data_IF_395081045548
#
_entry.id   IF_395081045548
#
_cell.length_a   1.000
_cell.length_b   1.000
_cell.length_c   1.000
_cell.angle_alpha   90.00
_cell.angle_beta   90.00
_cell.angle_gamma   90.00
#
_symmetry.space_group_name_H-M   'P 1'
#
loop_
_entity.id
_entity.type
_entity.pdbx_description
1 polymer ?
#
# COMPACT_ATOMS: atom_id res chain seq x y z
N UNK A 1 5.26 56.00 -62.11
CA UNK A 1 5.79 54.47 -62.25
C UNK A 1 6.42 54.74 -60.76
N UNK A 2 6.17 55.20 -59.52
CA UNK A 2 7.24 55.16 -58.47
C UNK A 2 7.70 54.03 -57.88
N UNK A 3 8.61 53.80 -58.26
CA UNK A 3 9.69 52.93 -57.66
C UNK A 3 9.98 53.03 -56.50
N UNK A 4 9.06 52.37 -55.29
CA UNK A 4 9.30 52.41 -53.94
C UNK A 4 10.23 51.30 -53.71
N UNK A 5 11.52 51.48 -54.02
CA UNK A 5 12.17 50.35 -52.92
C UNK A 5 11.95 50.59 -51.84
N UNK A 6 11.53 49.98 -51.08
CA UNK A 6 11.08 49.77 -49.09
C UNK A 6 12.70 48.81 -49.42
N UNK A 7 13.96 49.92 -48.90
CA UNK A 7 14.57 49.48 -48.25
C UNK A 7 14.55 48.48 -47.12
N UNK A 8 15.02 47.69 -46.81
CA UNK A 8 14.69 46.58 -45.35
C UNK A 8 15.63 47.95 -44.68
N UNK A 9 14.77 48.54 -43.92
CA UNK A 9 15.52 49.34 -43.02
C UNK A 9 16.26 48.15 -41.83
N UNK A 10 17.60 47.87 -41.40
CA UNK A 10 17.67 46.58 -40.67
C UNK A 10 17.20 47.01 -39.09
N UNK A 11 16.47 45.51 -38.30
CA UNK A 11 16.71 45.48 -37.07
C UNK A 11 17.47 46.83 -36.00
N UNK A 12 16.36 47.63 -35.15
CA UNK A 12 17.17 48.45 -34.29
C UNK A 12 16.91 48.06 -33.10
N UNK A 13 15.81 47.63 -32.78
CA UNK A 13 15.51 47.08 -31.74
C UNK A 13 15.13 45.45 -30.76
N UNK A 14 15.03 45.48 -29.76
CA UNK A 14 14.78 43.71 -29.24
C UNK A 14 13.16 43.86 -29.89
N UNK A 15 12.24 44.56 -29.63
CA UNK A 15 10.76 44.34 -30.10
C UNK A 15 10.69 44.19 -31.46
N UNK A 16 10.88 44.86 -31.91
CA UNK A 16 11.41 44.42 -33.89
C UNK A 16 11.98 43.15 -34.04
N UNK A 17 13.22 42.50 -33.36
CA UNK A 17 13.77 41.37 -33.62
C UNK A 17 12.94 40.50 -32.93
N UNK A 18 12.03 40.80 -31.87
CA UNK A 18 11.10 39.80 -31.65
C UNK A 18 9.80 39.90 -32.49
N UNK A 19 9.40 40.31 -33.04
CA UNK A 19 8.00 40.48 -34.10
C UNK A 19 8.54 39.41 -35.36
N UNK A 20 10.20 39.92 -35.44
CA UNK A 20 9.83 39.34 -36.99
C UNK A 20 10.42 38.13 -36.47
N UNK A 21 11.68 37.23 -35.76
CA UNK A 21 11.33 36.11 -35.05
C UNK A 21 10.37 35.10 -35.01
N UNK A 22 9.26 36.33 -34.52
CA UNK A 22 8.08 35.00 -34.51
C UNK A 22 7.47 34.63 -36.30
N UNK A 23 8.17 35.78 -37.31
CA UNK A 23 7.54 35.03 -38.31
C UNK A 23 8.42 34.13 -39.04
N UNK A 24 9.65 34.42 -39.65
CA UNK A 24 10.83 33.78 -40.08
C UNK A 24 12.04 33.74 -38.98
N UNK A 25 12.06 32.50 -37.82
CA UNK A 25 13.08 32.23 -37.04
C UNK A 25 14.14 32.34 -37.19
N UNK A 26 14.29 31.60 -38.77
CA UNK A 26 16.17 31.12 -39.00
C UNK A 26 16.75 32.81 -39.86
N UNK A 27 15.73 34.20 -40.06
CA UNK A 27 16.50 35.66 -40.52
C UNK A 27 17.23 35.67 -39.31
N UNK A 28 17.20 35.33 -38.14
CA UNK A 28 18.47 35.38 -37.16
C UNK A 28 19.72 35.72 -37.57
N UNK A 29 20.41 35.04 -38.26
CA UNK A 29 21.59 34.74 -39.07
C UNK A 29 21.88 36.04 -39.45
N UNK A 30 20.87 36.97 -39.52
CA UNK A 30 21.30 38.19 -40.24
C UNK A 30 20.90 39.58 -39.34
N UNK A 31 20.66 39.11 -37.97
CA UNK A 31 20.72 40.11 -36.61
C UNK A 31 22.46 40.40 -36.71
N UNK A 32 22.43 42.18 -36.03
CA UNK A 32 23.58 42.25 -35.64
C UNK A 32 23.33 41.35 -34.10
N UNK A 33 24.81 41.18 -33.26
CA UNK A 33 24.93 40.16 -32.54
C UNK A 33 24.58 40.85 -31.03
N UNK A 34 24.32 42.27 -31.18
CA UNK A 34 23.81 43.45 -29.92
C UNK A 34 22.33 42.72 -29.98
N UNK A 35 21.47 42.33 -30.76
CA UNK A 35 20.15 41.94 -30.82
C UNK A 35 20.07 39.93 -30.83
N UNK A 36 21.08 39.64 -30.48
CA UNK A 36 21.26 38.21 -30.30
C UNK A 36 20.84 38.10 -28.83
N UNK A 37 19.91 38.01 -28.34
CA UNK A 37 19.31 38.28 -27.41
C UNK A 37 19.20 37.15 -26.45
N UNK A 38 19.03 36.79 -25.43
CA UNK A 38 18.15 35.55 -24.57
C UNK A 38 16.84 35.30 -25.65
N UNK A 39 15.93 36.45 -25.13
CA UNK A 39 14.51 36.34 -25.17
C UNK A 39 14.20 35.99 -26.61
N UNK A 40 15.46 36.95 -28.16
CA UNK A 40 15.22 36.82 -29.56
C UNK A 40 15.49 35.24 -29.76
N UNK A 41 16.89 34.75 -29.59
CA UNK A 41 17.15 33.09 -29.53
C UNK A 41 16.53 32.07 -28.63
N UNK A 42 15.81 32.56 -27.81
CA UNK A 42 15.22 31.65 -27.18
C UNK A 42 13.30 31.72 -28.16
N UNK A 43 12.90 32.58 -28.47
CA UNK A 43 11.95 32.77 -29.57
C UNK A 43 11.55 32.49 -30.28
N UNK A 44 13.40 32.57 -31.31
CA UNK A 44 13.95 31.87 -32.95
C UNK A 44 13.50 30.56 -32.42
N UNK A 45 14.38 29.44 -31.55
CA UNK A 45 14.82 28.60 -31.41
C UNK A 45 13.40 27.55 -31.08
N UNK A 46 12.33 27.82 -30.02
CA UNK A 46 11.10 27.53 -29.79
C UNK A 46 10.68 27.34 -31.23
N UNK A 47 10.11 27.93 -32.02
CA UNK A 47 9.42 28.22 -33.47
C UNK A 47 10.23 27.54 -34.82
N UNK A 48 11.33 27.05 -34.51
CA UNK A 48 12.64 26.19 -35.56
C UNK A 48 13.56 25.80 -35.57
N UNK A 49 13.57 24.66 -34.64
CA UNK A 49 14.48 23.62 -34.14
C UNK A 49 15.69 24.00 -35.03
N UNK A 50 15.88 24.30 -36.60
CA UNK A 50 17.46 25.11 -37.08
C UNK A 50 17.55 25.49 -36.97
N UNK A 51 17.10 26.76 -35.97
CA UNK A 51 18.11 27.66 -35.22
C UNK A 51 19.27 27.48 -34.47
N UNK A 52 18.78 25.89 -34.25
CA UNK A 52 20.15 25.53 -33.36
C UNK A 52 21.54 25.54 -34.41
N UNK A 53 21.68 25.01 -35.37
CA UNK A 53 22.48 24.63 -36.66
C UNK A 53 22.67 26.14 -37.10
N UNK A 54 22.18 27.24 -36.81
CA UNK A 54 22.76 28.40 -37.56
C UNK A 54 23.62 29.52 -36.35
N UNK A 55 23.72 29.24 -34.94
CA UNK A 55 24.10 29.88 -33.87
C UNK A 55 25.04 29.39 -33.69
N UNK A 56 26.39 30.49 -33.32
CA UNK A 56 27.44 29.81 -32.94
C UNK A 56 27.12 29.56 -31.30
N UNK A 57 27.84 28.28 -30.88
CA UNK A 57 27.73 27.87 -29.55
C UNK A 57 28.17 28.92 -28.34
N UNK A 58 28.51 30.09 -28.73
CA UNK A 58 28.71 31.71 -27.69
C UNK A 58 27.50 32.17 -27.15
N UNK A 59 26.59 31.91 -28.16
CA UNK A 59 24.95 32.54 -28.22
C UNK A 59 23.87 31.57 -26.83
N UNK A 60 24.24 30.73 -26.60
CA UNK A 60 23.89 29.55 -25.65
C UNK A 60 24.47 29.75 -24.27
N UNK A 61 24.05 30.96 -23.86
CA UNK A 61 24.24 31.51 -22.45
C UNK A 61 23.87 29.95 -21.02
N UNK A 62 24.43 30.03 -20.18
CA UNK A 62 23.58 29.28 -19.22
C UNK A 62 22.07 29.41 -18.88
N UNK A 63 21.53 30.34 -18.78
CA UNK A 63 20.24 30.72 -19.06
C UNK A 63 19.62 30.23 -19.87
N UNK A 64 19.92 30.70 -21.34
CA UNK A 64 18.86 29.99 -22.39
C UNK A 64 18.82 28.78 -22.16
N UNK A 65 20.02 27.97 -21.82
CA UNK A 65 19.84 26.25 -22.14
C UNK A 65 18.98 25.59 -20.86
N UNK A 66 19.36 26.37 -19.90
CA UNK A 66 17.94 26.08 -18.79
C UNK A 66 16.46 26.30 -19.40
N UNK A 67 16.50 27.47 -20.47
CA UNK A 67 14.79 27.82 -20.43
C UNK A 67 14.43 26.46 -21.15
N UNK A 68 15.18 26.33 -22.39
CA UNK A 68 15.09 25.33 -23.62
C UNK A 68 15.26 23.84 -23.22
N UNK A 69 15.86 23.77 -21.93
CA UNK A 69 16.05 22.03 -21.17
C UNK A 69 14.42 22.18 -20.89
N UNK A 70 14.25 22.72 -20.03
CA UNK A 70 12.91 23.17 -19.16
C UNK A 70 11.53 22.89 -20.15
N UNK A 71 11.64 24.17 -21.38
CA UNK A 71 10.12 23.80 -22.20
C UNK A 71 9.95 23.25 -23.13
N UNK A 72 11.18 22.57 -23.32
CA UNK A 72 11.79 21.74 -24.65
C UNK A 72 12.89 20.66 -24.34
N UNK A 73 12.73 19.34 -23.85
CA UNK A 73 13.75 18.85 -23.27
C UNK A 73 14.47 17.72 -24.40
N UNK A 74 13.59 17.38 -24.93
CA UNK A 74 13.47 16.22 -25.57
C UNK A 74 14.63 16.92 -26.92
N UNK A 75 14.29 17.57 -27.70
CA UNK A 75 14.66 18.28 -28.93
C UNK A 75 16.32 19.33 -28.09
N UNK A 76 16.03 19.93 -27.15
CA UNK A 76 17.62 20.46 -26.35
C UNK A 76 18.57 19.34 -26.08
N UNK A 77 18.20 18.50 -25.79
CA UNK A 77 18.93 17.40 -25.45
C UNK A 77 19.63 16.32 -26.54
N UNK A 78 18.80 16.59 -27.76
CA UNK A 78 19.42 15.98 -29.03
C UNK A 78 19.99 16.95 -29.38
N UNK A 79 19.87 18.33 -29.69
CA UNK A 79 20.79 19.75 -30.21
C UNK A 79 22.16 19.89 -29.40
N UNK A 80 21.89 19.99 -28.49
CA UNK A 80 22.74 20.37 -27.87
C UNK A 80 23.78 19.71 -27.06
N UNK A 81 24.97 19.74 -27.43
CA UNK A 81 26.40 18.89 -27.00
C UNK A 81 26.30 18.59 -26.04
N UNK A 82 26.91 17.65 -24.98
CA UNK A 82 27.26 17.39 -23.51
C UNK A 82 27.83 18.42 -22.84
N UNK A 83 28.82 18.78 -23.75
CA UNK A 83 29.77 20.15 -22.99
C UNK A 83 28.97 21.15 -22.59
N UNK A 84 27.93 21.60 -23.45
CA UNK A 84 26.88 23.15 -23.21
C UNK A 84 26.00 22.50 -21.90
N UNK A 85 25.68 21.55 -22.11
CA UNK A 85 24.55 20.95 -20.87
C UNK A 85 25.22 20.47 -19.46
N UNK A 86 25.12 21.13 -18.55
CA UNK A 86 26.12 21.14 -17.46
C UNK A 86 25.08 20.36 -16.41
N UNK A 87 25.75 19.93 -15.03
CA UNK A 87 24.67 19.20 -14.36
C UNK A 87 23.37 20.02 -13.46
N UNK A 88 23.77 21.21 -13.45
CA UNK A 88 23.06 21.88 -12.64
C UNK A 88 21.39 22.65 -13.81
N UNK A 89 21.67 22.38 -14.96
CA UNK A 89 20.67 22.64 -16.10
C UNK A 89 20.01 21.15 -15.74
N UNK A 90 20.79 20.09 -15.73
CA UNK A 90 19.80 18.59 -15.72
C UNK A 90 19.14 18.36 -14.11
N UNK A 91 19.37 18.74 -13.30
CA UNK A 91 19.20 19.15 -12.16
C UNK A 91 17.09 20.08 -12.01
N UNK A 92 17.86 21.50 -12.43
CA UNK A 92 16.78 21.91 -12.69
C UNK A 92 15.44 21.19 -13.55
N UNK A 93 16.07 21.05 -14.75
CA UNK A 93 15.00 19.76 -15.52
C UNK A 93 14.37 19.09 -14.83
N UNK A 94 15.27 17.94 -14.11
CA UNK A 94 14.21 17.08 -13.15
C UNK A 94 13.84 17.77 -12.28
N UNK A 95 13.72 19.03 -11.39
CA UNK A 95 13.28 19.76 -10.43
C UNK A 95 12.06 20.27 -10.96
N UNK A 96 11.68 20.21 -12.11
CA UNK A 96 10.60 21.09 -13.13
C UNK A 96 9.83 20.03 -13.04
N UNK A 97 10.62 18.47 -14.11
CA UNK A 97 9.31 17.48 -14.11
C UNK A 97 10.00 16.50 -14.06
N UNK A 98 9.86 15.55 -12.92
CA UNK A 98 10.92 14.48 -12.45
C UNK A 98 10.83 13.36 -13.72
N UNK A 99 9.80 13.23 -14.67
CA UNK A 99 9.89 12.49 -15.79
C UNK A 99 10.57 12.69 -17.16
N UNK A 100 11.29 13.79 -17.31
CA UNK A 100 12.02 13.89 -17.95
C UNK A 100 13.43 13.05 -17.38
N UNK A 101 13.78 12.51 -16.91
CA UNK A 101 14.75 11.92 -16.29
C UNK A 101 14.89 10.62 -17.62
N UNK A 102 13.57 10.01 -18.37
CA UNK A 102 13.25 9.22 -19.49
C UNK A 102 13.97 9.33 -20.66
N UNK A 103 14.53 10.88 -20.44
CA UNK A 103 15.41 11.57 -22.07
C UNK A 103 16.55 11.33 -21.67
N UNK A 104 16.90 11.93 -20.72
CA UNK A 104 18.05 12.10 -20.20
C UNK A 104 19.06 11.09 -20.73
N UNK A 105 20.59 11.19 -21.35
CA UNK A 105 21.50 10.66 -21.35
C UNK A 105 22.17 9.90 -20.00
N UNK A 106 22.32 8.47 -20.45
CA UNK A 106 22.66 7.53 -19.20
C UNK A 106 23.79 8.37 -18.53
N UNK A 107 24.84 8.82 -18.89
CA UNK A 107 25.83 9.55 -18.50
C UNK A 107 25.40 10.99 -17.62
N UNK A 108 24.51 11.43 -17.78
CA UNK A 108 23.76 12.50 -16.83
C UNK A 108 23.57 12.11 -16.24
N UNK A 109 22.46 11.09 -15.83
CA UNK A 109 21.90 10.21 -14.84
C UNK A 109 23.07 10.17 -13.59
N UNK A 110 22.71 10.42 -12.33
CA UNK A 110 23.35 10.25 -11.36
C UNK A 110 22.66 9.79 -9.96
N UNK A 111 22.99 10.33 -8.76
CA UNK A 111 22.69 9.71 -7.83
C UNK A 111 21.23 10.86 -7.28
N UNK A 112 22.13 12.21 -7.30
CA UNK A 112 21.60 13.53 -7.14
C UNK A 112 20.29 13.54 -8.00
N UNK A 113 20.43 13.52 -9.20
CA UNK A 113 19.72 13.71 -10.21
C UNK A 113 17.88 12.55 -9.83
N UNK A 114 18.48 11.15 -9.52
CA UNK A 114 17.86 10.10 -9.55
C UNK A 114 16.86 10.91 -8.24
N UNK A 115 17.61 11.30 -7.14
CA UNK A 115 16.59 11.96 -5.65
C UNK A 115 15.79 12.73 -6.18
N UNK A 116 16.10 13.74 -6.90
CA UNK A 116 15.85 14.71 -7.28
C UNK A 116 14.18 14.99 -7.95
N UNK A 117 14.58 13.48 -8.90
CA UNK A 117 13.48 13.17 -9.93
C UNK A 117 12.53 12.44 -9.29
N UNK A 118 12.47 11.84 -8.21
CA UNK A 118 12.04 10.93 -7.69
C UNK A 118 10.83 11.96 -6.18
N UNK A 119 11.83 12.90 -5.82
CA UNK A 119 10.99 13.54 -4.65
C UNK A 119 9.98 15.17 -5.22
N UNK A 120 10.65 15.39 -6.84
CA UNK A 120 9.17 15.61 -8.01
C UNK A 120 7.89 15.22 -8.33
N UNK A 121 8.22 13.82 -8.32
CA UNK A 121 7.26 13.08 -8.86
C UNK A 121 7.85 11.34 -8.98
N UNK A 122 7.23 10.72 -8.14
CA UNK A 122 8.07 9.64 -7.16
C UNK A 122 7.79 8.31 -8.64
N UNK A 123 6.58 8.42 -10.09
CA UNK A 123 6.53 7.85 -11.27
C UNK A 123 8.03 7.39 -11.73
N UNK A 124 8.93 8.80 -11.62
CA UNK A 124 10.39 8.31 -12.10
C UNK A 124 11.12 8.05 -12.13
N UNK A 125 10.48 6.89 -11.28
CA UNK A 125 11.63 5.65 -10.35
C UNK A 125 11.47 4.23 -11.37
N UNK A 126 10.84 4.50 -12.35
CA UNK A 126 10.00 3.61 -13.53
C UNK A 126 11.66 4.00 -14.15
N UNK A 127 12.46 4.91 -14.84
CA UNK A 127 13.53 5.70 -15.15
C UNK A 127 14.92 5.56 -14.56
N UNK A 128 14.40 5.27 -13.30
CA UNK A 128 16.08 5.36 -12.32
C UNK A 128 16.91 3.69 -13.14
N UNK A 129 17.84 3.99 -13.15
CA UNK A 129 19.38 2.67 -13.07
C UNK A 129 19.38 1.98 -12.05
N UNK A 130 19.26 0.51 -12.59
CA UNK A 130 19.13 -0.05 -11.19
C UNK A 130 20.44 0.36 -10.28
N UNK A 131 21.92 0.15 -10.46
CA UNK A 131 23.08 0.67 -10.42
C UNK A 131 22.76 1.31 -9.15
N UNK A 132 21.88 2.83 -9.35
CA UNK A 132 21.86 4.23 -8.61
C UNK A 132 20.75 3.81 -7.38
N UNK A 133 20.18 2.41 -7.10
CA UNK A 133 18.65 2.36 -6.30
C UNK A 133 19.68 1.97 -5.03
N UNK A 134 20.18 2.78 -4.41
CA UNK A 134 21.37 2.25 -3.26
C UNK A 134 19.69 2.99 -2.22
N UNK A 135 20.55 2.00 -0.90
CA UNK A 135 20.11 2.38 0.33
C UNK A 135 19.44 3.78 0.15
N UNK A 136 20.47 4.80 0.47
CA UNK A 136 19.92 6.15 0.75
C UNK A 136 18.45 6.19 -0.60
N UNK A 137 18.69 6.09 -1.82
CA UNK A 137 17.65 6.43 -2.68
C UNK A 137 16.14 5.40 -2.43
N UNK A 138 16.07 4.07 -2.23
CA UNK A 138 14.90 3.39 -1.65
C UNK A 138 14.27 3.91 -0.46
N UNK A 139 15.25 3.97 0.49
CA UNK A 139 14.72 4.71 1.30
C UNK A 139 13.91 6.12 1.53
N UNK A 140 14.50 7.08 0.29
CA UNK A 140 13.39 8.16 -0.10
C UNK A 140 12.19 7.94 -0.85
N UNK A 141 12.50 6.97 -1.74
CA UNK A 141 11.08 6.14 -2.39
C UNK A 141 9.89 5.79 -1.73
N UNK A 142 10.68 5.17 -0.05
CA UNK A 142 9.19 4.62 0.50
C UNK A 142 8.58 5.50 1.19
N UNK A 143 9.45 6.31 1.27
CA UNK A 143 8.95 7.85 2.48
C UNK A 143 8.01 8.05 1.53
N UNK A 144 8.05 8.27 0.44
CA UNK A 144 7.13 9.13 -0.88
C UNK A 144 6.04 8.62 -1.32
N UNK A 145 6.57 7.26 -1.60
CA UNK A 145 5.29 5.93 -1.89
C UNK A 145 5.40 5.14 -1.30
N UNK A 146 4.72 4.53 0.12
CA UNK A 146 4.91 3.72 0.79
C UNK A 146 4.53 2.14 0.49
N UNK A 147 3.50 2.11 -0.70
CA UNK A 147 3.60 0.35 -1.22
C UNK A 147 4.33 0.63 -1.69
N UNK A 148 5.55 0.66 -2.12
CA UNK A 148 7.06 0.33 -2.55
C UNK A 148 7.61 -0.32 -1.41
N UNK A 149 7.27 -0.19 -0.17
CA UNK A 149 7.19 -1.36 0.94
C UNK A 149 7.49 -3.21 0.65
N UNK A 150 6.52 -3.27 -0.08
CA UNK A 150 6.04 -4.30 -0.38
C UNK A 150 7.08 -5.41 -1.84
N UNK A 151 7.54 -4.14 -2.35
CA UNK A 151 8.49 -4.34 -4.20
C UNK A 151 9.77 -4.45 -3.83
N UNK A 152 10.42 -4.12 -2.83
CA UNK A 152 12.12 -3.81 -2.66
C UNK A 152 12.36 -4.91 -2.01
N UNK A 153 13.90 -5.31 -2.22
CA UNK A 153 14.43 -5.92 -1.32
C UNK A 153 14.54 -6.10 0.00
N UNK A 154 13.90 -6.57 0.98
CA UNK A 154 14.76 -6.93 2.17
C UNK A 154 16.07 -6.43 2.75
N UNK A 155 17.04 -6.91 2.52
CA UNK A 155 18.39 -6.28 2.42
C UNK A 155 18.84 -5.12 2.00
N UNK A 156 17.72 -3.98 1.07
CA UNK A 156 18.45 -2.74 0.98
C UNK A 156 17.35 -1.76 1.71
N UNK A 157 16.74 -2.06 2.59
CA UNK A 157 15.98 -1.36 3.74
C UNK A 157 16.39 -0.89 4.90
N UNK A 158 16.55 -0.37 4.98
CA UNK A 158 16.85 0.60 6.70
C UNK A 158 15.16 0.32 7.60
N UNK A 159 15.28 -0.76 8.32
CA UNK A 159 14.08 -1.03 9.79
C UNK A 159 13.80 0.17 10.49
N UNK A 160 14.87 0.91 10.30
CA UNK A 160 14.44 2.32 11.14
C UNK A 160 13.75 2.73 10.26
N UNK A 161 13.47 3.10 9.11
CA UNK A 161 13.06 3.70 8.36
C UNK A 161 11.46 3.47 8.35
N UNK A 162 11.48 1.98 8.19
CA UNK A 162 10.34 1.02 7.96
C UNK A 162 9.12 1.43 9.36
N UNK A 163 10.10 1.37 10.44
CA UNK A 163 9.35 0.94 11.94
C UNK A 163 8.90 2.93 12.04
N UNK A 164 9.46 3.84 11.48
CA UNK A 164 9.26 5.14 11.88
C UNK A 164 8.34 5.66 10.72
N UNK A 165 8.11 5.07 9.48
CA UNK A 165 6.64 4.39 8.38
C UNK A 165 5.37 4.32 9.40
N UNK A 166 5.78 3.07 9.31
CA UNK A 166 4.42 2.64 10.26
C UNK A 166 3.96 3.62 11.20
N UNK A 167 4.76 4.09 12.28
CA UNK A 167 4.22 4.86 13.57
C UNK A 167 3.49 6.29 12.58
N UNK A 168 3.68 6.80 11.76
CA UNK A 168 3.03 8.14 10.77
C UNK A 168 2.29 7.36 10.02
N UNK A 169 2.20 5.99 9.39
CA UNK A 169 0.60 5.32 8.40
C UNK A 169 0.92 4.28 8.80
N UNK A 170 0.14 3.45 9.91
CA UNK A 170 -0.25 2.01 10.10
C UNK A 170 -0.22 1.10 8.84
N UNK A 171 -1.53 1.61 7.99
CA UNK A 171 -1.75 0.89 7.06
C UNK A 171 -0.34 -0.05 6.36
N UNK A 172 0.42 0.67 6.50
CA UNK A 172 1.89 0.25 5.45
C UNK A 172 1.89 -1.17 5.60
N UNK A 173 1.41 -1.77 6.90
CA UNK A 173 1.64 -3.13 7.57
C UNK A 173 1.37 -4.45 6.18
N UNK A 174 0.14 -3.83 5.87
CA UNK A 174 -0.46 -4.66 4.39
C UNK A 174 0.00 -4.66 3.92
N UNK A 175 1.18 -3.67 3.40
CA UNK A 175 2.20 -4.20 2.38
C UNK A 175 3.77 -3.86 2.11
N UNK A 176 3.93 -4.19 3.80
CA UNK A 176 5.38 -5.40 4.11
C UNK A 176 5.44 -6.47 4.23
N UNK A 177 6.32 -6.72 3.87
CA UNK A 177 7.04 -8.37 3.64
C UNK A 177 6.67 -8.92 4.86
N UNK A 178 6.56 -10.35 5.23
CA UNK A 178 6.20 -11.27 5.86
C UNK A 178 7.33 -10.90 7.29
N UNK A 179 8.75 -10.58 6.56
CA UNK A 179 9.87 -10.58 7.69
C UNK A 179 10.29 -9.31 8.00
N UNK A 180 9.70 -8.36 7.67
CA UNK A 180 9.81 -6.75 8.04
C UNK A 180 8.25 -6.21 9.02
N UNK A 181 7.67 -7.30 9.50
CA UNK A 181 6.63 -7.43 10.10
C UNK A 181 7.20 -7.56 11.62
N UNK A 182 7.76 -7.43 11.95
CA UNK A 182 8.05 -7.78 13.36
C UNK A 182 7.42 -7.50 14.49
N UNK A 183 7.67 -8.16 15.85
CA UNK A 183 6.53 -7.72 17.15
C UNK A 183 6.48 -6.80 17.44
N UNK A 184 8.01 -5.31 17.36
CA UNK A 184 7.51 -4.05 17.88
C UNK A 184 6.84 -3.49 16.38
N UNK A 185 6.79 -3.66 14.96
CA UNK A 185 6.10 -3.00 14.30
C UNK A 185 4.28 -3.53 14.47
N UNK A 186 4.15 -4.95 14.41
CA UNK A 186 2.80 -5.31 15.10
C UNK A 186 2.17 -4.86 16.25
N UNK A 187 3.37 -4.26 17.30
CA UNK A 187 2.24 -3.56 18.67
C UNK A 187 2.10 -2.12 18.70
N UNK A 188 3.12 -1.76 17.37
CA UNK A 188 2.83 -0.14 17.02
C UNK A 188 1.40 0.15 16.19
N UNK A 189 1.37 -0.62 15.16
CA UNK A 189 -0.43 -0.72 14.23
C UNK A 189 -1.34 -1.25 15.39
N UNK A 190 -1.10 -2.16 16.66
CA UNK A 190 -2.44 -2.37 17.68
C UNK A 190 -2.65 -0.55 18.58
N UNK A 191 -1.77 -0.06 18.63
CA UNK A 191 -1.97 1.19 18.99
C UNK A 191 -3.19 2.24 18.17
N UNK A 192 -3.25 2.16 16.94
CA UNK A 192 -4.05 2.57 16.33
C UNK A 192 -5.54 2.11 16.20
N UNK A 193 -5.12 0.79 15.31
CA UNK A 193 -6.42 0.02 15.20
C UNK A 193 -6.31 -1.86 15.29
N UNK A 194 -7.56 -2.24 15.82
CA UNK A 194 -7.54 -3.80 15.82
C UNK A 194 -7.17 -4.48 14.47
N UNK A 195 -8.02 -3.74 13.63
CA UNK A 195 -7.63 -4.49 12.08
C UNK A 195 -6.39 -4.49 11.35
N UNK A 196 -5.64 -4.70 11.91
CA UNK A 196 -4.36 -4.38 11.60
C UNK A 196 -3.54 -6.27 11.86
N UNK A 197 -4.70 -6.74 12.86
CA UNK A 197 -4.21 -7.71 13.13
C UNK A 197 -4.24 -8.74 12.31
N UNK A 198 -4.78 -9.04 11.08
CA UNK A 198 -5.13 -9.82 10.37
C UNK A 198 -3.99 -9.99 9.36
N UNK A 199 -2.51 -9.01 9.42
CA UNK A 199 -1.44 -9.30 8.51
C UNK A 199 -0.59 -9.43 9.52
N UNK A 200 -0.53 -9.65 10.92
CA UNK A 200 1.17 -10.35 11.88
C UNK A 200 1.24 -11.39 11.27
N UNK A 201 2.51 -11.90 11.50
CA UNK A 201 2.88 -13.25 10.69
C UNK A 201 3.01 -14.10 12.12
N UNK A 202 2.23 -15.26 11.80
CA UNK A 202 2.07 -16.47 12.62
C UNK A 202 2.98 -16.61 13.75
N UNK A 203 3.99 -16.58 13.62
CA UNK A 203 5.40 -16.48 14.42
C UNK A 203 5.60 -15.23 15.59
N UNK A 204 4.89 -14.33 15.19
CA UNK A 204 4.58 -13.20 15.87
C UNK A 204 3.16 -13.08 16.67
N UNK A 205 2.36 -13.76 16.24
CA UNK A 205 1.05 -13.65 16.55
C UNK A 205 0.50 -14.59 17.73
N UNK A 206 1.17 -15.80 17.09
CA UNK A 206 1.13 -17.06 18.11
C UNK A 206 1.67 -17.06 19.51
N UNK A 207 3.22 -15.72 19.75
CA UNK A 207 3.37 -15.71 20.65
C UNK A 207 2.37 -15.10 21.98
N UNK A 208 3.30 -16.25 22.94
CA UNK A 208 2.61 -16.04 24.02
C UNK A 208 2.01 -14.24 24.70
N UNK A 209 3.15 -13.29 24.85
CA UNK A 209 2.77 -12.18 25.17
C UNK A 209 2.46 -11.71 24.37
N UNK A 210 2.45 -12.14 22.77
CA UNK A 210 1.34 -11.15 21.79
C UNK A 210 -0.39 -11.30 22.10
N UNK A 211 -0.57 -12.74 22.15
CA UNK A 211 -1.30 -13.63 22.50
C UNK A 211 -2.21 -12.85 24.03
N UNK A 212 -1.67 -12.48 24.65
CA UNK A 212 -2.06 -11.55 26.03
C UNK A 212 -2.70 -10.50 25.52
N UNK A 213 -1.59 -9.93 24.90
CA UNK A 213 -1.66 -8.34 24.62
C UNK A 213 -2.84 -8.58 24.04
N UNK A 214 -3.24 -8.87 22.62
CA UNK A 214 -4.55 -9.19 21.65
C UNK A 214 -5.67 -9.62 22.76
N UNK A 215 -5.40 -10.61 23.42
CA UNK A 215 -6.83 -10.65 24.30
C UNK A 215 -7.21 -9.81 25.47
N UNK A 216 -6.12 -8.54 25.61
CA UNK A 216 -6.49 -7.77 26.41
C UNK A 216 -7.36 -6.29 25.48
N UNK A 217 -7.24 -6.01 24.35
CA UNK A 217 -7.79 -5.47 23.39
C UNK A 217 -9.40 -5.28 23.94
N UNK A 218 -9.88 -3.78 23.46
CA UNK A 218 -11.15 -3.60 24.30
C UNK A 218 -12.32 -4.43 22.85
N UNK A 219 -11.55 -4.88 22.06
CA UNK A 219 -12.82 -5.70 21.29
C UNK A 219 -12.57 -6.90 20.93
N UNK A 220 -11.45 -7.42 22.15
CA UNK A 220 -11.88 -9.21 22.61
C UNK A 220 -12.14 -8.80 24.12
N UNK A 221 -11.74 -8.00 24.90
CA UNK A 221 -12.58 -8.02 26.33
C UNK A 221 -13.83 -7.78 26.81
N UNK A 222 -14.32 -6.60 25.71
CA UNK A 222 -15.94 -6.15 25.61
C UNK A 222 -16.00 -6.62 24.40
N UNK A 223 -17.34 -8.14 23.71
CA UNK A 223 -17.45 -8.09 22.39
C UNK A 223 -18.86 -7.77 22.50
N UNK A 224 -18.92 -6.61 22.03
CA UNK A 224 -20.22 -6.49 21.14
C UNK A 224 -20.71 -7.55 20.19
N UNK A 225 -20.26 -8.07 19.12
CA UNK A 225 -21.06 -8.83 18.78
C UNK A 225 -19.81 -10.22 18.24
N UNK A 226 -20.26 -11.29 17.14
CA UNK A 226 -19.30 -12.01 16.18
C UNK A 226 -17.96 -11.09 16.02
N UNK A 227 -16.84 -12.14 16.66
CA UNK A 227 -15.19 -11.61 16.23
C UNK A 227 -14.98 -11.96 14.83
N UNK A 228 -14.21 -10.64 14.08
CA UNK A 228 -13.71 -11.28 12.84
C UNK A 228 -12.91 -11.99 12.45
N UNK A 229 -13.17 -12.65 11.49
CA UNK A 229 -12.69 -14.28 11.22
C UNK A 229 -11.25 -14.20 10.87
N UNK A 230 -11.33 -13.20 10.36
CA UNK A 230 -9.81 -12.95 10.04
C UNK A 230 -8.60 -12.22 11.04
N UNK A 231 -9.14 -11.74 12.00
CA UNK A 231 -8.41 -11.22 13.54
C UNK A 231 -8.28 -12.56 14.49
N UNK A 232 -9.37 -13.01 14.52
CA UNK A 232 -9.33 -14.98 15.45
C UNK A 232 -8.84 -16.09 14.61
N UNK A 233 -7.60 -16.53 15.07
CA UNK A 233 -6.66 -17.31 14.58
C UNK A 233 -6.97 -18.77 15.52
N UNK A 234 -6.99 -20.20 15.85
CA UNK A 234 -6.76 -20.97 16.38
C UNK A 234 -6.32 -20.64 18.05
N UNK A 235 -4.92 -20.30 17.94
CA UNK A 235 -3.90 -19.82 18.95
C UNK A 235 -4.66 -18.53 19.96
N UNK A 236 -5.17 -17.90 19.09
CA UNK A 236 -6.12 -16.70 19.97
C UNK A 236 -7.17 -17.04 20.83
N UNK A 237 -8.47 -18.11 19.16
CA UNK A 237 -9.35 -18.42 19.95
C UNK A 237 -9.42 -19.56 21.23
N UNK A 238 -8.42 -20.09 21.13
CA UNK A 238 -8.49 -21.21 21.77
C UNK A 238 -7.70 -20.38 23.60
N UNK A 239 -6.48 -19.12 23.33
CA UNK A 239 -6.36 -18.66 24.48
C UNK A 239 -7.48 -17.55 24.90
N UNK A 240 -8.57 -17.14 24.09
CA UNK A 240 -9.83 -16.08 24.45
C UNK A 240 -10.64 -17.37 25.42
N UNK A 241 -10.89 -18.23 24.97
CA UNK A 241 -11.68 -19.04 25.77
C UNK A 241 -11.25 -19.82 27.07
N UNK A 242 -9.74 -20.14 27.13
CA UNK A 242 -9.50 -20.99 28.28
C UNK A 242 -9.48 -19.30 29.48
N UNK A 243 -9.44 -17.89 28.92
CA UNK A 243 -9.55 -17.18 30.06
C UNK A 243 -10.94 -16.81 30.38
N UNK A 244 -11.87 -16.75 29.54
CA UNK A 244 -13.09 -16.85 29.34
C UNK A 244 -13.90 -17.48 28.75
N UNK A 245 -14.42 -18.42 29.30
CA UNK A 245 -15.24 -19.15 28.39
C UNK A 245 -16.78 -19.31 27.88
N UNK A 246 -17.17 -17.97 28.23
CA UNK A 246 -18.37 -17.60 27.75
C UNK A 246 -18.48 -16.73 26.38
N UNK A 247 -16.67 -16.46 26.23
CA UNK A 247 -16.32 -15.93 24.80
C UNK A 247 -16.90 -16.73 23.93
N UNK A 248 -17.02 -18.18 24.20
CA UNK A 248 -17.16 -19.23 22.65
C UNK A 248 -18.37 -18.59 21.66
N UNK A 249 -19.59 -17.84 22.33
CA UNK A 249 -20.27 -17.51 21.36
C UNK A 249 -20.19 -16.72 20.38
N UNK A 250 -19.09 -15.86 20.66
CA UNK A 250 -18.64 -14.57 20.03
C UNK A 250 -17.58 -15.00 19.08
N UNK A 251 -17.00 -16.87 18.92
CA UNK A 251 -16.08 -16.95 18.40
C UNK A 251 -16.62 -17.56 17.33
N UNK A 252 -15.38 -17.36 15.59
CA UNK A 252 -15.84 -17.67 14.54
C UNK A 252 -15.71 -19.13 14.12
N UNK A 253 -16.86 -19.66 13.80
CA UNK A 253 -17.42 -20.84 14.07
C UNK A 253 -16.29 -21.80 12.83
N UNK A 254 -15.38 -21.38 12.53
CA UNK A 254 -13.69 -21.67 11.53
C UNK A 254 -13.05 -22.08 12.38
N UNK A 255 -12.75 -21.24 13.73
CA UNK A 255 -11.97 -22.07 14.75
C UNK A 255 -12.05 -22.84 15.46
N UNK A 256 -13.59 -22.88 15.72
CA UNK A 256 -14.14 -23.72 16.69
C UNK A 256 -14.17 -25.36 16.54
N UNK A 257 -13.16 -26.21 17.31
CA UNK A 257 -12.88 -27.25 17.04
C UNK A 257 -13.73 -28.58 17.96
N UNK A 258 -13.84 -29.84 17.66
CA UNK A 258 -14.38 -30.02 19.07
C UNK A 258 -14.19 -30.78 19.78
N UNK A 259 -13.04 -30.33 20.68
CA UNK A 259 -12.46 -30.44 21.96
C UNK A 259 -13.24 -28.93 22.76
N UNK A 260 -12.90 -28.24 22.27
CA UNK A 260 -13.75 -26.71 22.46
C UNK A 260 -14.82 -26.67 22.71
N UNK A 261 -15.58 -26.92 21.91
CA UNK A 261 -16.90 -27.59 21.48
C UNK A 261 -17.56 -28.20 22.81
N UNK A 262 -16.74 -29.27 23.12
CA UNK A 262 -17.45 -30.23 24.13
C UNK A 262 -17.14 -29.24 25.53
N UNK A 263 -16.25 -28.68 25.26
CA UNK A 263 -15.56 -27.75 26.93
C UNK A 263 -16.71 -26.64 27.33
N UNK A 264 -17.26 -26.05 26.00
CA UNK A 264 -18.20 -25.07 26.42
C UNK A 264 -19.27 -25.75 26.44
N UNK A 265 -19.93 -26.88 26.01
CA UNK A 265 -21.13 -27.27 26.33
C UNK A 265 -20.91 -28.14 27.90
N UNK A 266 -19.98 -28.49 28.24
CA UNK A 266 -19.62 -28.98 29.86
C UNK A 266 -19.94 -27.46 30.39
N UNK A 267 -19.41 -26.50 30.42
CA UNK A 267 -19.53 -25.15 31.15
C UNK A 267 -21.16 -24.43 30.87
N UNK A 268 -21.34 -24.41 29.75
CA UNK A 268 -23.06 -24.38 29.58
C UNK A 268 -23.85 -25.09 28.54
N UNK A 269 -24.48 -25.80 28.83
CA UNK A 269 -24.87 -26.62 27.86
C UNK A 269 -25.95 -25.79 26.24
N UNK A 270 -26.06 -24.96 26.85
CA UNK A 270 -26.45 -24.03 25.57
C UNK A 270 -25.91 -23.90 24.77
N UNK A 271 -24.98 -23.75 24.66
CA UNK A 271 -23.46 -23.55 23.43
C UNK A 271 -23.43 -24.55 22.27
N UNK A 272 -24.36 -25.69 22.95
CA UNK A 272 -24.88 -26.94 22.05
C UNK A 272 -25.33 -26.33 20.79
N UNK A 273 -26.34 -25.26 21.04
CA UNK A 273 -27.16 -24.56 19.86
C UNK A 273 -26.78 -23.73 18.82
N UNK A 274 -25.53 -22.77 19.31
CA UNK A 274 -24.57 -22.41 18.59
C UNK A 274 -23.54 -23.51 18.09
N UNK A 275 -23.36 -23.83 18.35
CA UNK A 275 -22.32 -25.43 17.56
C UNK A 275 -22.15 -25.25 16.63
N UNK A 276 -21.43 -25.14 15.60
CA UNK A 276 -21.06 -25.42 14.22
C UNK A 276 -21.87 -26.89 14.26
N UNK A 277 -23.08 -27.15 13.66
CA UNK A 277 -23.62 -28.39 12.45
C UNK A 277 -22.54 -29.87 12.45
N UNK A 278 -21.50 -29.45 12.04
CA UNK A 278 -20.58 -30.55 11.63
C UNK A 278 -20.18 -31.20 12.61
N UNK A 279 -20.32 -30.59 13.86
CA UNK A 279 -18.99 -31.13 14.90
C UNK A 279 -20.70 -31.73 15.97
N UNK A 280 -21.89 -31.32 15.53
CA UNK A 280 -22.89 -31.69 16.42
C UNK A 280 -23.49 -33.18 15.76
N UNK A 281 -23.11 -33.13 14.33
CA UNK A 281 -23.73 -34.61 13.51
C UNK A 281 -23.38 -35.56 14.47
N UNK A 282 -22.42 -36.20 15.41
CA UNK A 282 -22.06 -37.54 15.52
C UNK A 282 -23.34 -37.24 17.36
N UNK A 283 -23.71 -36.62 17.47
CA UNK A 283 -24.45 -36.47 18.66
C UNK A 283 -23.89 -36.50 20.07
N UNK A 284 -22.55 -36.74 19.94
CA UNK A 284 -21.37 -36.84 21.62
C UNK A 284 -21.99 -35.85 22.06
N UNK A 285 -21.54 -34.55 21.33
CA UNK A 285 -21.74 -33.09 22.13
C UNK A 285 -23.46 -33.23 22.95
N UNK A 286 -24.94 -33.78 22.07
CA UNK A 286 -25.46 -33.62 22.38
C UNK A 286 -26.05 -34.89 23.62
N UNK A 287 -24.87 -36.25 23.94
CA UNK A 287 -25.06 -36.68 25.19
C UNK A 287 -24.20 -35.90 26.12
N UNK A 288 -23.44 -35.12 26.18
CA UNK A 288 -22.62 -34.50 27.23
C UNK A 288 -24.04 -33.36 27.33
N UNK A 289 -24.33 -32.23 26.27
CA UNK A 289 -25.66 -31.68 27.02
C UNK A 289 -26.72 -32.00 27.75
N UNK A 290 -27.21 -33.31 27.38
CA UNK A 290 -28.31 -34.33 28.19
C UNK A 290 -27.87 -34.48 29.38
N UNK A 291 -26.88 -34.54 30.08
CA UNK A 291 -26.63 -35.11 31.34
C UNK A 291 -27.01 -33.97 32.25
N UNK A 292 -26.88 -32.36 31.43
CA UNK A 292 -26.65 -31.17 32.31
C UNK A 292 -28.61 -31.02 32.34
N UNK A 293 -28.87 -31.26 31.28
CA UNK A 293 -31.01 -30.62 31.07
C UNK A 293 -30.98 -31.70 29.93
N UNK A 294 -32.06 -32.97 30.64
CA UNK A 294 -32.30 -33.85 30.25
C UNK A 294 -33.64 -33.56 29.03
N UNK A 295 -34.20 -32.28 29.13
CA UNK A 295 -35.17 -31.93 28.51
C UNK A 295 -35.07 -31.70 27.00
N UNK A 296 -33.77 -31.22 26.50
CA UNK A 296 -33.63 -31.13 25.28
C UNK A 296 -33.45 -32.06 24.45
N UNK A 297 -33.75 -33.28 25.12
CA UNK A 297 -34.11 -34.50 24.03
C UNK A 297 -35.44 -34.37 23.15
N UNK A 298 -36.40 -33.52 23.63
CA UNK A 298 -37.58 -32.65 22.49
C UNK A 298 -37.07 -32.14 21.16
N UNK A 299 -35.80 -31.60 21.32
CA UNK A 299 -35.44 -30.88 20.54
C UNK A 299 -34.59 -31.70 19.00
N UNK A 300 -33.66 -32.95 19.66
CA UNK A 300 -32.33 -32.95 19.28
C UNK A 300 -32.82 -33.53 17.68
N UNK A 301 -32.50 -32.75 16.45
CA UNK A 301 -32.44 -33.72 15.08
C UNK A 301 -32.36 -34.66 14.81
N UNK A 302 -33.13 -35.72 14.15
CA UNK A 302 -32.63 -37.24 14.09
C UNK A 302 -31.29 -37.18 13.58
N UNK A 303 -30.91 -36.85 12.40
CA UNK A 303 -29.30 -36.81 11.82
C UNK A 303 -28.53 -36.19 12.91
N UNK A 304 -28.75 -35.56 13.94
CA UNK A 304 -27.64 -35.53 15.16
C UNK A 304 -27.76 -36.57 16.19
N UNK A 305 -28.66 -37.55 16.28
CA UNK A 305 -29.18 -38.19 17.38
C UNK A 305 -28.13 -39.69 17.25
N UNK A 306 -27.10 -39.42 17.91
CA UNK A 306 -26.30 -40.86 18.62
C UNK A 306 -27.41 -42.16 18.77
N UNK A 307 -26.44 -43.47 18.91
CA UNK A 307 -27.58 -44.39 19.25
C UNK A 307 -27.42 -43.98 20.83
N UNK A 308 -26.59 -44.03 21.12
CA UNK A 308 -26.54 -43.38 23.13
C UNK A 308 -28.01 -42.62 23.28
N UNK A 309 -27.83 -41.10 22.26
CA UNK A 309 -29.15 -40.45 22.32
C UNK A 309 -30.45 -40.78 22.10
N UNK A 310 -30.91 -41.70 21.04
CA UNK A 310 -31.99 -42.60 20.65
C UNK A 310 -32.19 -43.49 21.82
N UNK A 311 -31.63 -44.03 22.51
CA UNK A 311 -31.61 -45.59 23.55
C UNK A 311 -32.41 -44.05 25.02
N UNK A 312 -31.50 -43.48 24.88
CA UNK A 312 -31.96 -42.14 25.96
C UNK A 312 -33.47 -41.75 25.84
N UNK A 313 -33.70 -41.08 24.28
CA UNK A 313 -35.17 -40.55 24.25
C UNK A 313 -36.06 -41.61 24.75
N UNK A 314 -35.79 -43.07 23.84
CA UNK A 314 -36.51 -43.95 24.31
C UNK A 314 -37.22 -44.68 25.70
N UNK A 315 -36.12 -44.68 26.41
CA UNK A 315 -36.25 -44.74 27.97
C UNK A 315 -36.81 -43.76 28.70
N UNK A 316 -36.56 -42.10 28.26
CA UNK A 316 -37.19 -41.23 28.87
C UNK A 316 -39.03 -41.31 28.36
N UNK A 317 -39.36 -41.28 27.61
CA UNK A 317 -40.58 -41.58 26.72
C UNK A 317 -40.98 -42.54 27.34
N UNK A 318 -40.53 -43.95 27.72
CA UNK A 318 -41.29 -44.90 28.62
C UNK A 318 -41.88 -44.62 29.86
N UNK A 319 -40.71 -44.27 30.69
CA UNK A 319 -40.90 -43.59 31.82
C UNK A 319 -41.77 -42.92 31.95
N UNK A 320 -42.06 -41.78 31.33
CA UNK A 320 -42.84 -40.40 31.45
C UNK A 320 -44.68 -41.40 30.93
N UNK A 321 -44.54 -42.10 30.10
CA UNK A 321 -45.84 -42.82 29.54
C UNK A 321 -46.45 -43.62 30.82
N UNK A 322 -45.18 -44.45 31.75
CA UNK A 322 -45.93 -45.17 32.90
C UNK A 322 -46.53 -44.25 33.82
N UNK A 323 -45.82 -42.80 34.14
CA UNK A 323 -46.16 -41.86 35.48
C UNK A 323 -47.43 -41.65 34.74
N UNK A 324 -47.73 -41.27 33.65
CA UNK A 324 -49.17 -41.14 33.14
C UNK A 324 -50.40 -41.89 33.28
N UNK A 325 -50.09 -43.03 32.99
CA UNK A 325 -50.69 -44.44 33.81
C UNK A 325 -51.16 -44.58 34.91
N UNK A 326 -50.21 -44.39 35.49
CA UNK A 326 -50.39 -44.41 37.15
C UNK A 326 -51.10 -43.14 37.59
N UNK A 327 -51.20 -42.09 36.97
CA UNK A 327 -51.99 -41.11 37.74
C UNK A 327 -53.32 -41.30 37.18
N UNK A 328 -54.07 -42.03 36.12
CA UNK A 328 -55.03 -41.97 36.10
C UNK A 328 -56.11 -43.13 36.18
N UNK A 329 -55.41 -43.93 37.23
CA UNK A 329 -56.07 -45.65 37.48
C UNK A 329 -56.45 -44.90 39.37
#
# INVERSE_FOLDING_TARGET
>A
MGNTNLEFRGVSTEEEALAIVKMEPTIITSFPETLLTEKVLYEAIIRDSKVYDLIDRVFFSDTLIGLLLIDHAEIALEKLNHGLVKKHHVLGLVKSDGLTLRFLPPNMINHEICLAAIDQNVQAHEYVPKHLRDEKYINQLIKQAPDYAGRIDVAKRDPKILKDLVEEYPFIISYMSMTDRTKEVCEIVLQDHVHWIQYFPEHVYNAKDMLEKLSNLEYFSQPEGDFESSYVRPSLATYLFEKNKDVYKYLPKSVIDFDMAMDAVRHDYRNILITPLALRKDGKLWEEALKTKPELYKQIPLHEQSDTVRIFIARTNAQLNKQLSTTTA
#
